data_IF_939344331018
#
_entry.id   IF_939344331018
#
_cell.length_a   1.000
_cell.length_b   1.000
_cell.length_c   1.000
_cell.angle_alpha   90.00
_cell.angle_beta   90.00
_cell.angle_gamma   90.00
#
_symmetry.space_group_name_H-M   'P 1'
#
loop_
_entity.id
_entity.type
_entity.pdbx_description
1 polymer ?
#
# COMPACT_ATOMS: atom_id res chain seq x y z
N UNK A 1 -7.55 -31.81 11.27
CA UNK A 1 -6.15 -31.21 12.46
C UNK A 1 -5.04 -30.34 11.46
N UNK A 2 -6.04 -29.28 11.65
CA UNK A 2 -5.56 -27.86 10.93
C UNK A 2 -3.74 -27.63 11.72
N UNK A 3 -2.46 -27.72 10.27
CA UNK A 3 -0.98 -27.70 10.71
C UNK A 3 -0.85 -26.21 11.15
N UNK A 4 -0.17 -26.12 12.06
CA UNK A 4 0.05 -24.75 12.32
C UNK A 4 1.01 -23.92 11.34
N UNK A 5 -0.25 -23.39 10.90
CA UNK A 5 0.24 -22.07 10.22
C UNK A 5 0.74 -20.85 11.13
N UNK A 6 2.32 -20.61 10.63
CA UNK A 6 2.97 -19.58 12.11
C UNK A 6 4.12 -20.44 12.68
N UNK A 7 3.66 -21.38 12.47
CA UNK A 7 5.29 -22.03 13.49
C UNK A 7 6.17 -22.07 12.16
N UNK A 8 7.95 -21.79 12.75
CA UNK A 8 8.77 -21.76 11.95
C UNK A 8 10.16 -22.74 12.67
N UNK A 9 10.39 -23.69 12.17
CA UNK A 9 11.49 -24.23 12.97
C UNK A 9 13.01 -23.44 13.08
N UNK A 10 13.21 -22.31 12.56
CA UNK A 10 14.21 -21.57 12.42
C UNK A 10 13.50 -20.25 12.88
N UNK A 11 12.37 -19.46 13.25
CA UNK A 11 12.42 -19.05 14.45
C UNK A 11 12.23 -19.08 15.96
N UNK A 12 12.76 -18.89 16.40
CA UNK A 12 13.06 -18.89 17.76
C UNK A 12 12.01 -18.06 18.57
N UNK A 13 11.41 -18.29 19.81
CA UNK A 13 10.82 -17.59 20.31
C UNK A 13 11.18 -16.24 20.74
N UNK A 14 12.59 -16.40 20.91
CA UNK A 14 13.34 -15.32 21.73
C UNK A 14 13.72 -14.16 20.64
N UNK A 15 13.33 -14.26 19.35
CA UNK A 15 13.71 -13.73 18.11
C UNK A 15 12.66 -12.32 17.82
N UNK A 16 12.99 -10.95 17.80
CA UNK A 16 12.10 -10.10 18.16
C UNK A 16 11.26 -9.95 16.83
N UNK A 17 11.18 -10.66 15.85
CA UNK A 17 10.34 -10.40 15.20
C UNK A 17 9.15 -11.65 14.75
N UNK A 18 9.61 -12.41 15.78
CA UNK A 18 8.83 -14.15 15.57
C UNK A 18 7.15 -13.71 15.97
N UNK A 19 6.86 -12.86 16.87
CA UNK A 19 5.25 -12.80 17.16
C UNK A 19 5.22 -11.84 15.80
N UNK A 20 6.03 -10.90 14.91
CA UNK A 20 4.65 -10.29 13.57
C UNK A 20 4.98 -11.07 12.47
N UNK A 21 6.25 -12.38 12.28
CA UNK A 21 6.22 -13.30 11.32
C UNK A 21 4.96 -14.51 11.94
N UNK A 22 4.67 -14.49 12.86
CA UNK A 22 3.48 -15.62 13.06
C UNK A 22 2.38 -14.90 12.72
N UNK A 23 2.01 -13.51 13.22
CA UNK A 23 1.00 -12.90 12.86
C UNK A 23 0.58 -12.79 11.76
N UNK A 24 1.94 -12.53 10.79
CA UNK A 24 1.62 -12.29 9.21
C UNK A 24 1.60 -13.60 8.68
N UNK A 25 2.15 -14.95 9.05
CA UNK A 25 1.39 -16.29 8.43
C UNK A 25 0.17 -16.72 8.50
N UNK A 26 -0.43 -16.40 9.79
CA UNK A 26 -1.66 -16.98 9.76
C UNK A 26 -2.58 -15.72 9.06
N UNK A 27 -2.21 -14.31 9.12
CA UNK A 27 -3.09 -13.76 7.85
C UNK A 27 -2.88 -14.11 6.86
N UNK A 28 -1.88 -15.00 6.06
CA UNK A 28 -1.82 -15.57 5.01
C UNK A 28 -0.76 -14.52 4.20
N UNK A 29 -0.06 -13.73 4.60
CA UNK A 29 1.00 -12.96 4.10
C UNK A 29 2.03 -13.47 3.99
N UNK A 30 2.58 -14.38 4.98
CA UNK A 30 3.96 -15.34 4.39
C UNK A 30 3.18 -16.53 4.78
N UNK A 31 4.19 -17.21 3.58
CA UNK A 31 4.58 -18.83 3.79
C UNK A 31 5.86 -19.30 4.11
N UNK A 32 5.92 -20.14 4.82
CA UNK A 32 7.41 -20.72 4.93
C UNK A 32 7.50 -21.29 3.79
N UNK A 33 9.03 -22.40 3.87
CA UNK A 33 9.75 -23.29 2.70
C UNK A 33 8.63 -24.53 3.15
N UNK A 34 8.70 -25.65 2.22
CA UNK A 34 8.34 -27.27 2.15
C UNK A 34 9.16 -27.57 3.71
N UNK A 35 10.60 -27.19 3.68
CA UNK A 35 11.25 -27.69 4.92
C UNK A 35 10.65 -27.09 6.57
N UNK A 36 9.46 -25.93 6.27
CA UNK A 36 9.19 -25.79 7.58
C UNK A 36 10.34 -24.47 7.83
N UNK A 37 11.10 -23.97 7.74
CA UNK A 37 11.65 -22.87 7.62
C UNK A 37 11.18 -21.40 7.18
N UNK A 38 11.36 -20.16 7.68
CA UNK A 38 10.77 -18.61 7.20
C UNK A 38 11.99 -18.04 6.80
N UNK A 39 13.01 -18.63 7.31
CA UNK A 39 13.95 -18.04 6.75
C UNK A 39 14.82 -16.50 7.08
N UNK A 40 14.52 -16.11 8.30
CA UNK A 40 14.31 -14.84 8.62
C UNK A 40 15.33 -14.06 8.40
N UNK A 41 17.00 -14.51 8.05
CA UNK A 41 18.56 -13.61 7.69
C UNK A 41 18.16 -13.53 6.01
N UNK A 42 17.16 -14.39 5.62
CA UNK A 42 17.39 -14.17 4.04
C UNK A 42 16.54 -13.18 3.45
N UNK A 43 17.66 -12.17 2.78
CA UNK A 43 16.66 -11.36 1.70
C UNK A 43 15.47 -12.00 0.96
N UNK A 44 14.54 -11.08 1.37
CA UNK A 44 12.88 -11.14 0.67
C UNK A 44 13.59 -10.09 -0.77
N UNK A 45 12.82 -11.28 -2.15
CA UNK A 45 12.85 -11.32 -3.36
C UNK A 45 11.89 -9.69 -3.70
N UNK A 46 11.85 -9.11 -4.60
CA UNK A 46 10.98 -7.93 -5.40
C UNK A 46 9.84 -9.10 -5.45
N UNK A 47 9.85 -10.25 -6.07
CA UNK A 47 8.66 -11.12 -6.94
C UNK A 47 7.80 -11.43 -5.01
N UNK A 48 8.79 -11.74 -4.00
CA UNK A 48 7.93 -13.15 -2.94
C UNK A 48 7.33 -11.60 -1.90
N UNK A 49 7.96 -10.33 -2.74
CA UNK A 49 7.06 -8.99 -1.72
C UNK A 49 5.90 -9.03 -2.16
N UNK A 50 5.70 -9.06 -3.62
CA UNK A 50 4.35 -8.75 -4.68
C UNK A 50 3.40 -9.92 -4.09
N UNK A 51 4.01 -11.29 -4.11
CA UNK A 51 3.44 -12.37 -3.68
C UNK A 51 2.55 -12.11 -2.46
N UNK A 52 3.30 -11.65 -1.40
CA UNK A 52 2.77 -11.66 0.22
C UNK A 52 2.03 -10.66 0.21
N UNK A 53 2.28 -9.45 -0.47
CA UNK A 53 0.59 -8.69 -0.30
C UNK A 53 -0.26 -9.15 -1.19
N UNK A 54 -0.36 -9.64 -2.52
CA UNK A 54 -1.38 -10.16 -2.97
C UNK A 54 -2.14 -11.30 -2.37
N UNK A 55 -1.30 -11.90 -1.65
CA UNK A 55 -1.70 -13.08 -0.82
C UNK A 55 -2.82 -13.24 0.58
N UNK A 56 -1.86 -12.30 0.97
CA UNK A 56 -2.52 -12.03 2.55
C UNK A 56 -3.36 -10.27 1.94
N UNK A 57 -3.70 -9.93 0.88
CA UNK A 57 -4.74 -8.72 1.00
C UNK A 57 -6.04 -9.78 -0.53
N UNK A 58 -5.66 -11.05 -0.09
CA UNK A 58 -6.69 -12.13 -0.82
C UNK A 58 -7.26 -11.16 -2.26
N UNK A 59 -5.97 -10.80 -3.12
CA UNK A 59 -6.65 -10.24 -4.37
C UNK A 59 -6.34 -11.27 -5.33
N UNK A 60 -6.98 -10.94 -6.47
CA UNK A 60 -7.32 -11.82 -7.72
C UNK A 60 -7.82 -11.15 -8.64
N UNK A 61 -7.94 -11.12 -9.78
CA UNK A 61 -8.57 -10.86 -11.27
C UNK A 61 -7.02 -10.72 -12.16
N UNK A 62 -5.81 -10.66 -11.88
CA UNK A 62 -4.71 -10.83 -12.73
C UNK A 62 -4.90 -11.82 -13.88
N UNK A 63 -4.79 -11.27 -15.12
CA UNK A 63 -4.55 -12.42 -16.18
C UNK A 63 -3.16 -12.52 -16.84
N UNK A 64 -2.70 -13.97 -16.96
CA UNK A 64 -1.14 -14.23 -17.32
C UNK A 64 -0.53 -13.18 -18.67
N UNK A 65 -1.90 -12.88 -20.03
CA UNK A 65 -1.18 -11.66 -20.68
C UNK A 65 -0.72 -10.28 -19.97
N UNK A 66 -1.56 -9.86 -18.85
CA UNK A 66 -0.92 -8.82 -18.28
C UNK A 66 0.79 -8.62 -17.85
N UNK A 67 1.74 -9.85 -18.16
CA UNK A 67 2.72 -9.93 -17.95
C UNK A 67 3.97 -9.87 -19.13
N UNK A 68 3.00 -9.76 -20.22
CA UNK A 68 3.78 -9.46 -21.49
C UNK A 68 3.98 -8.05 -21.30
N UNK A 69 3.66 -6.97 -20.51
CA UNK A 69 4.20 -5.72 -20.28
C UNK A 69 5.81 -5.54 -19.72
N UNK A 70 6.02 -6.81 -19.29
CA UNK A 70 7.80 -6.94 -18.95
C UNK A 70 9.08 -7.83 -19.78
N UNK A 71 9.76 -7.21 -19.67
CA UNK A 71 11.24 -7.93 -20.97
C UNK A 71 11.54 -9.28 -20.02
N UNK A 72 11.60 -8.83 -18.93
CA UNK A 72 11.68 -10.33 -17.80
C UNK A 72 11.02 -10.88 -17.48
N UNK A 73 9.96 -11.08 -17.89
CA UNK A 73 8.68 -11.93 -17.22
C UNK A 73 8.93 -13.06 -17.16
N UNK A 74 10.32 -13.80 -17.76
CA UNK A 74 10.75 -15.14 -18.04
C UNK A 74 11.49 -15.27 -16.86
N UNK A 75 11.71 -14.49 -15.94
CA UNK A 75 12.24 -14.79 -14.69
C UNK A 75 11.33 -14.84 -13.38
N UNK A 76 9.92 -14.57 -13.58
CA UNK A 76 9.19 -14.89 -13.12
C UNK A 76 8.70 -16.44 -12.39
N UNK A 77 9.19 -16.85 -11.17
CA UNK A 77 8.83 -18.25 -11.39
C UNK A 77 7.39 -18.51 -10.94
N UNK A 78 7.30 -20.12 -11.53
CA UNK A 78 5.52 -20.29 -12.03
C UNK A 78 5.24 -19.97 -10.63
N UNK A 79 5.20 -20.24 -9.37
CA UNK A 79 4.38 -20.12 -8.25
C UNK A 79 4.00 -19.00 -7.93
N UNK A 80 4.68 -17.91 -8.49
CA UNK A 80 4.08 -16.12 -8.20
C UNK A 80 3.59 -15.89 -9.79
N UNK A 81 3.71 -16.42 -10.63
CA UNK A 81 2.80 -15.86 -11.66
C UNK A 81 1.41 -15.25 -11.85
N UNK A 82 0.46 -16.14 -11.06
CA UNK A 82 -0.29 -15.08 -10.88
C UNK A 82 -0.29 -13.78 -10.04
N UNK A 83 0.20 -14.18 -8.87
CA UNK A 83 0.27 -13.20 -8.25
C UNK A 83 0.99 -11.73 -8.79
N UNK A 84 1.99 -12.22 -9.36
CA UNK A 84 2.49 -10.48 -10.30
C UNK A 84 1.72 -10.34 -11.03
N UNK A 85 0.77 -10.99 -11.77
CA UNK A 85 -0.21 -10.65 -12.70
C UNK A 85 -1.37 -10.10 -12.36
N UNK A 86 -2.02 -10.67 -11.32
CA UNK A 86 -2.73 -9.57 -10.11
C UNK A 86 -2.17 -8.33 -9.40
N UNK A 87 -1.18 -8.41 -8.78
CA UNK A 87 -0.69 -7.00 -8.80
C UNK A 87 -0.25 -6.07 -9.83
N UNK A 88 -0.01 -6.45 -11.01
CA UNK A 88 0.36 -5.94 -12.34
C UNK A 88 -1.26 -4.91 -12.85
N UNK A 89 -2.40 -6.32 -12.67
CA UNK A 89 -3.42 -5.56 -12.92
C UNK A 89 -4.50 -4.60 -11.72
N UNK A 90 -3.48 -4.52 -10.69
CA UNK A 90 -4.15 -3.62 -9.63
C UNK A 90 -3.37 -2.17 -9.62
N UNK A 91 -2.51 -1.88 -10.45
CA UNK A 91 -1.50 -0.91 -10.57
C UNK A 91 -0.49 -1.01 -9.57
N UNK A 92 -0.16 -2.12 -8.46
CA UNK A 92 0.56 -1.67 -7.05
C UNK A 92 2.10 -2.04 -7.46
N UNK A 93 2.56 -2.57 -8.72
CA UNK A 93 3.82 -2.73 -9.36
C UNK A 93 4.08 -1.39 -9.62
N UNK A 94 5.33 -1.23 -9.00
CA UNK A 94 5.86 1.01 -9.40
C UNK A 94 7.23 -0.03 -9.72
N UNK A 95 7.81 0.18 -11.15
CA UNK A 95 9.01 0.25 -11.26
C UNK A 95 10.11 1.59 -12.15
N UNK A 96 11.21 1.72 -11.82
CA UNK A 96 11.93 2.52 -11.89
C UNK A 96 13.46 2.93 -12.04
N UNK A 97 13.89 3.22 -13.13
CA UNK A 97 13.76 3.56 -14.13
C UNK A 97 13.07 3.09 -15.06
N UNK A 98 12.52 2.06 -15.61
CA UNK A 98 12.45 1.00 -16.68
C UNK A 98 11.19 0.57 -16.04
N UNK A 99 9.74 0.96 -16.62
CA UNK A 99 8.57 0.85 -16.34
C UNK A 99 8.59 -0.94 -16.49
N UNK A 100 9.02 -1.23 -17.70
CA UNK A 100 8.75 -2.73 -18.40
C UNK A 100 10.27 -3.92 -17.59
N UNK A 101 10.87 -2.95 -16.66
CA UNK A 101 11.64 -4.42 -16.17
C UNK A 101 11.09 -4.57 -14.85
N UNK A 102 10.79 -5.52 -14.14
CA UNK A 102 10.39 -6.12 -12.74
C UNK A 102 11.14 -6.42 -11.80
N UNK A 103 12.55 -7.01 -12.48
CA UNK A 103 13.47 -7.67 -11.61
C UNK A 103 13.30 -8.46 -10.46
N UNK A 104 12.34 -9.89 -10.86
CA UNK A 104 11.79 -10.51 -9.39
C UNK A 104 12.46 -10.80 -8.59
N UNK A 105 13.70 -11.52 -9.72
CA UNK A 105 15.01 -11.99 -8.41
C UNK A 105 15.85 -10.80 -7.55
N UNK A 106 15.71 -10.25 -7.56
CA UNK A 106 16.33 -9.07 -7.07
C UNK A 106 15.76 -8.55 -5.94
N UNK A 107 16.80 -8.60 -4.40
CA UNK A 107 16.09 -8.13 -3.33
C UNK A 107 15.92 -7.11 -3.27
N UNK A 108 14.62 -6.33 -2.30
CA UNK A 108 13.84 -5.89 -2.65
C UNK A 108 14.79 -4.70 -0.95
N UNK A 109 14.52 -3.56 -1.63
CA UNK A 109 15.00 -2.57 -0.59
C UNK A 109 13.34 -2.26 0.32
N UNK A 110 13.84 -1.37 1.69
CA UNK A 110 13.01 -0.74 1.63
C UNK A 110 11.77 0.59 1.91
N UNK A 111 12.57 1.18 0.62
CA UNK A 111 11.99 1.97 0.03
C UNK A 111 10.53 1.33 -1.14
N UNK A 112 11.08 0.20 -1.73
CA UNK A 112 10.35 -0.30 -2.32
C UNK A 112 9.28 -1.16 -2.23
N UNK A 113 9.54 -1.71 -0.55
CA UNK A 113 8.63 -2.49 -0.26
C UNK A 113 7.37 -1.32 0.84
N UNK A 114 7.90 -0.14 1.40
CA UNK A 114 7.02 0.65 1.22
C UNK A 114 6.49 1.40 0.29
N UNK A 115 6.66 1.72 -0.98
CA UNK A 115 6.05 2.24 -2.15
C UNK A 115 4.74 0.79 -2.88
N UNK A 116 5.18 -0.54 -2.54
CA UNK A 116 4.78 -1.55 -2.66
C UNK A 116 3.29 -1.53 -1.55
N UNK A 117 4.00 -1.07 -0.30
CA UNK A 117 2.38 -0.82 0.77
C UNK A 117 1.24 -0.08 0.57
N UNK A 118 1.33 1.31 0.26
CA UNK A 118 1.09 2.22 0.03
C UNK A 118 -0.07 1.91 -1.29
N UNK A 119 0.91 1.10 -2.61
CA UNK A 119 -0.14 1.71 -3.32
C UNK A 119 -1.14 -0.61 -2.95
N UNK A 120 -0.78 -1.10 -2.19
CA UNK A 120 -1.51 -1.70 -1.63
C UNK A 120 -2.98 -1.06 -1.44
N UNK A 121 -2.43 -0.27 -0.31
CA UNK A 121 -3.52 0.37 0.26
C UNK A 121 -4.59 1.24 -0.52
N UNK A 122 -3.80 1.87 -1.72
CA UNK A 122 -4.43 2.73 -2.67
C UNK A 122 -5.72 1.72 -3.70
N UNK A 123 -4.82 0.12 -3.87
CA UNK A 123 -5.37 -0.32 -5.02
C UNK A 123 -6.86 -1.32 -3.68
N UNK A 124 -6.91 -1.05 -2.64
CA UNK A 124 -8.22 -1.46 -1.75
C UNK A 124 -8.51 -0.08 -1.10
N UNK A 125 -8.20 0.96 -1.84
CA UNK A 125 -9.09 2.18 -0.88
C UNK A 125 -8.85 2.38 0.03
N UNK A 126 -7.99 1.96 0.81
CA UNK A 126 -7.30 2.55 2.44
C UNK A 126 -6.52 3.67 2.08
N UNK A 127 -6.14 4.23 0.93
CA UNK A 127 -5.16 5.74 1.02
C UNK A 127 -5.71 6.09 -0.83
N UNK A 128 -5.25 7.51 -0.53
CA UNK A 128 -5.81 7.99 -2.36
C UNK A 128 -4.89 7.71 -3.02
N UNK A 129 -4.28 7.92 -4.52
CA UNK A 129 -3.65 7.67 -5.01
C UNK A 129 -2.56 9.45 -5.32
N UNK A 130 -1.67 9.05 -4.89
CA UNK A 130 -0.35 10.14 -5.27
C UNK A 130 -0.98 10.78 -6.53
N UNK A 131 -1.37 11.86 -6.80
CA UNK A 131 -1.40 13.06 -7.71
C UNK A 131 -3.20 12.94 -8.15
N UNK A 132 -3.89 11.95 -7.74
CA UNK A 132 -5.65 11.81 -8.02
C UNK A 132 -6.07 12.81 -6.88
N UNK A 133 -6.66 13.79 -7.28
CA UNK A 133 -7.84 14.41 -6.57
C UNK A 133 -8.65 13.40 -5.64
N UNK A 134 -9.09 13.27 -4.65
CA UNK A 134 -9.62 12.32 -3.93
C UNK A 134 -11.00 12.21 -4.59
N UNK A 135 -11.20 10.48 -4.75
CA UNK A 135 -12.78 10.47 -5.27
C UNK A 135 -13.63 10.36 -4.42
N UNK A 136 -14.32 11.85 -4.17
CA UNK A 136 -14.86 11.45 -3.09
C UNK A 136 -15.41 13.38 -2.75
N UNK A 137 -15.02 14.21 -3.63
CA UNK A 137 -15.51 15.64 -3.95
C UNK A 137 -16.66 15.54 -4.68
N UNK A 138 -17.97 14.77 -3.71
CA UNK A 138 -18.94 15.22 -4.20
C UNK A 138 -19.50 16.69 -4.20
N UNK A 139 -19.36 16.88 -6.07
CA UNK A 139 -19.80 18.26 -6.45
C UNK A 139 -20.71 19.19 -5.39
N UNK A 140 -20.20 19.72 -4.58
CA UNK A 140 -20.47 21.02 -3.81
C UNK A 140 -19.77 22.35 -4.39
N UNK A 141 -20.28 22.83 -5.38
CA UNK A 141 -20.04 23.59 -6.52
C UNK A 141 -21.84 24.32 -6.60
N UNK A 142 -22.24 24.56 -5.03
CA UNK A 142 -23.85 24.92 -5.59
C UNK A 142 -24.48 25.53 -4.51
N UNK A 143 -23.31 25.77 -3.47
CA UNK A 143 -23.79 26.53 -2.30
C UNK A 143 -22.81 27.73 -1.91
N UNK A 144 -22.84 29.04 -2.66
CA UNK A 144 -22.26 30.25 -2.28
C UNK A 144 -22.33 30.99 -3.41
N UNK A 145 -23.33 30.83 -4.60
CA UNK A 145 -23.53 31.37 -5.85
C UNK A 145 -25.05 32.67 -5.63
N UNK A 146 -25.33 32.38 -4.17
CA UNK A 146 -27.15 32.79 -4.00
C UNK A 146 -27.31 33.61 -2.89
N UNK A 147 -25.97 34.90 -2.74
CA UNK A 147 -26.51 35.97 -2.01
C UNK A 147 -26.17 37.01 -2.11
N UNK A 148 -26.53 37.57 -3.78
CA UNK A 148 -26.38 38.80 -4.30
C UNK A 148 -27.60 40.04 -3.13
N UNK A 149 -27.19 40.51 -2.47
CA UNK A 149 -28.11 41.60 -1.45
C UNK A 149 -29.05 41.48 -0.42
N UNK A 150 -28.73 42.07 0.54
CA UNK A 150 -29.03 43.05 1.19
C UNK A 150 -28.33 43.14 2.43
N UNK A 151 -26.80 44.51 2.26
CA UNK A 151 -26.40 45.17 2.99
C UNK A 151 -27.39 46.17 3.25
N UNK A 152 -27.77 46.88 4.84
CA UNK A 152 -28.23 47.95 5.08
C UNK A 152 -26.72 48.54 5.02
N UNK A 153 -26.57 49.75 5.03
CA UNK A 153 -25.92 50.95 5.21
C UNK A 153 -25.66 51.49 6.79
N UNK A 154 -24.07 51.27 7.71
CA UNK A 154 -24.52 52.24 8.50
C UNK A 154 -24.24 51.85 9.76
N UNK A 155 -22.98 51.51 10.22
CA UNK A 155 -22.31 51.60 11.66
C UNK A 155 -20.82 51.92 11.64
N UNK A 156 -20.34 53.06 11.35
CA UNK A 156 -18.98 53.25 12.15
C UNK A 156 -19.17 53.78 13.50
N UNK A 157 -18.27 52.31 14.20
CA UNK A 157 -18.04 53.01 15.63
C UNK A 157 -16.56 52.53 16.27
N UNK A 158 -15.66 53.23 15.76
CA UNK A 158 -13.99 52.96 17.09
C UNK A 158 -14.36 52.95 17.96
N UNK A 159 -13.88 52.00 18.48
CA UNK A 159 -13.22 51.42 19.56
C UNK A 159 -12.14 50.15 20.05
N UNK A 160 -11.11 50.85 20.89
CA UNK A 160 -9.94 50.38 21.32
C UNK A 160 -9.75 48.77 21.23
N UNK A 161 -8.86 48.41 20.87
CA UNK A 161 -7.96 47.73 21.55
C UNK A 161 -7.71 45.97 21.41
N UNK A 162 -6.72 45.42 21.29
CA UNK A 162 -6.54 44.05 21.55
C UNK A 162 -6.48 43.10 20.82
N UNK A 163 -5.47 42.57 19.45
CA UNK A 163 -4.60 41.66 19.39
C UNK A 163 -5.53 40.61 18.19
N UNK A 164 -4.78 40.26 17.12
CA UNK A 164 -4.89 39.51 16.61
C UNK A 164 -4.16 38.27 16.98
N UNK A 165 -4.57 37.48 17.86
CA UNK A 165 -3.54 35.91 18.12
C UNK A 165 -4.59 34.83 17.26
N UNK A 166 -3.66 33.97 16.63
CA UNK A 166 -3.47 33.06 16.35
C UNK A 166 -2.95 31.69 17.50
N UNK A 167 -4.10 30.51 17.29
CA UNK A 167 -3.84 29.58 17.98
C UNK A 167 -3.80 28.53 17.12
N UNK A 168 -2.89 27.54 17.17
CA UNK A 168 -2.74 26.16 16.61
C UNK A 168 -2.68 25.20 18.04
N UNK A 169 -2.94 24.09 17.77
CA UNK A 169 -2.89 23.02 18.55
C UNK A 169 -3.50 22.68 19.72
N UNK A 170 -4.57 21.90 20.29
CA UNK A 170 -4.14 20.45 20.82
C UNK A 170 -5.55 19.38 20.46
N UNK A 171 -5.30 18.63 19.74
CA UNK A 171 -5.22 17.13 20.56
C UNK A 171 -4.07 15.90 19.68
#
# INVERSE_FOLDING_TARGET
MGKGRGEFVDSSAKFWASQAIRKAAVMGFISGFPDRTFRPQQNLTRVQGLVSLVKGLGLTGGESSELGFYRDRTQIPSYATQAVATATQRRMVVNYPQPNQLNPMRPINRAEVAALIYQALVATGSADAIGRRPRGARSHLLILLTLTLTLPPLAIYLDTGQKILFAASVV
#
